data_IF_550867404732
#
_entry.id   IF_550867404732
#
_cell.length_a   1.000
_cell.length_b   1.000
_cell.length_c   1.000
_cell.angle_alpha   90.00
_cell.angle_beta   90.00
_cell.angle_gamma   90.00
#
_symmetry.space_group_name_H-M   'P 1'
#
loop_
_entity.id
_entity.type
_entity.pdbx_description
1 polymer ?
#
# COMPACT_ATOMS: atom_id res chain seq x y z
N UNK A 1 -41.23 -19.50 -63.01
CA UNK A 1 -40.41 -18.38 -62.10
C UNK A 1 -40.51 -18.67 -60.74
N UNK A 2 -39.94 -19.91 -59.81
CA UNK A 2 -40.09 -19.54 -58.53
C UNK A 2 -39.20 -20.35 -57.97
N UNK A 3 -37.97 -19.77 -56.99
CA UNK A 3 -37.36 -20.44 -56.25
C UNK A 3 -37.62 -19.97 -54.96
N UNK A 4 -38.09 -20.74 -54.33
CA UNK A 4 -37.99 -20.07 -52.76
C UNK A 4 -36.63 -20.12 -52.40
N UNK A 5 -36.29 -19.03 -51.88
CA UNK A 5 -34.63 -18.75 -51.04
C UNK A 5 -35.14 -18.94 -49.68
N UNK A 6 -35.23 -19.79 -48.29
CA UNK A 6 -35.00 -20.01 -46.88
C UNK A 6 -34.04 -19.11 -46.72
N UNK A 7 -34.30 -18.42 -46.06
CA UNK A 7 -33.09 -17.31 -44.90
C UNK A 7 -33.09 -17.86 -43.80
N UNK A 8 -31.88 -18.91 -43.66
CA UNK A 8 -31.91 -19.56 -41.92
C UNK A 8 -31.11 -17.89 -41.30
N UNK A 9 -31.83 -17.76 -40.58
CA UNK A 9 -31.08 -16.96 -39.40
C UNK A 9 -30.59 -17.36 -38.18
N UNK A 10 -29.44 -17.42 -38.40
CA UNK A 10 -28.54 -18.16 -37.18
C UNK A 10 -28.35 -16.83 -36.45
N UNK A 11 -29.31 -17.02 -35.04
CA UNK A 11 -28.95 -16.36 -33.72
C UNK A 11 -27.54 -16.50 -33.17
N UNK A 12 -26.61 -15.38 -33.11
CA UNK A 12 -25.57 -16.04 -32.34
C UNK A 12 -25.40 -15.86 -30.89
N UNK A 13 -25.84 -16.77 -29.85
CA UNK A 13 -25.69 -16.44 -28.47
C UNK A 13 -24.74 -16.18 -27.93
N UNK A 14 -24.61 -14.56 -27.74
CA UNK A 14 -23.22 -14.29 -27.02
C UNK A 14 -23.35 -14.86 -25.30
N UNK A 15 -22.69 -15.67 -25.43
CA UNK A 15 -22.45 -16.20 -23.53
C UNK A 15 -21.32 -15.34 -23.53
N UNK A 16 -22.65 -14.54 -22.37
CA UNK A 16 -21.98 -14.29 -21.37
C UNK A 16 -21.18 -14.86 -20.04
N UNK A 17 -19.72 -14.93 -20.39
CA UNK A 17 -18.79 -15.43 -19.43
C UNK A 17 -18.44 -14.56 -18.50
N UNK A 18 -19.49 -14.39 -17.00
CA UNK A 18 -19.06 -14.04 -15.98
C UNK A 18 -17.73 -14.14 -15.65
N UNK A 19 -17.27 -13.71 -15.80
CA UNK A 19 -15.82 -13.93 -15.09
C UNK A 19 -16.10 -13.17 -13.18
N UNK A 20 -15.91 -14.24 -12.69
CA UNK A 20 -16.14 -14.00 -11.33
C UNK A 20 -14.63 -13.46 -11.24
N UNK A 21 -14.89 -12.50 -10.68
CA UNK A 21 -14.24 -11.48 -9.46
C UNK A 21 -13.61 -12.24 -8.70
N UNK A 22 -12.48 -13.07 -8.83
CA UNK A 22 -12.21 -13.74 -7.67
C UNK A 22 -11.73 -12.58 -6.45
N UNK A 23 -12.45 -12.27 -5.07
CA UNK A 23 -12.08 -11.62 -4.52
C UNK A 23 -10.69 -11.53 -4.23
N UNK A 24 -10.45 -10.19 -4.04
CA UNK A 24 -8.98 -9.96 -4.12
C UNK A 24 -8.84 -9.50 -2.38
N UNK A 25 -9.31 -10.58 -1.43
CA UNK A 25 -9.14 -10.58 -0.79
C UNK A 25 -7.55 -11.39 -0.33
N UNK A 26 -6.55 -10.51 -0.74
CA UNK A 26 -5.49 -11.33 -0.36
C UNK A 26 -5.09 -10.74 0.62
N UNK A 27 -3.64 -10.54 1.04
CA UNK A 27 -3.21 -10.09 2.20
C UNK A 27 -2.24 -8.42 1.73
N UNK A 28 -2.06 -7.49 2.55
CA UNK A 28 -1.44 -6.50 2.47
C UNK A 28 -0.12 -6.39 3.51
N UNK A 29 0.66 -5.91 3.55
CA UNK A 29 2.13 -5.81 4.63
C UNK A 29 1.44 -4.29 5.22
N UNK A 30 1.32 -4.55 6.53
CA UNK A 30 0.99 -3.18 7.44
C UNK A 30 2.09 -3.28 8.63
N UNK A 31 2.08 -2.17 9.03
CA UNK A 31 3.53 -2.06 10.26
C UNK A 31 2.27 -0.89 11.02
N UNK A 32 3.16 -0.80 12.23
CA UNK A 32 2.90 0.32 13.31
C UNK A 32 4.16 1.53 13.71
N UNK A 33 3.62 2.20 15.15
CA UNK A 33 4.79 2.80 15.02
C UNK A 33 5.67 2.04 16.45
N UNK A 34 7.04 2.12 16.20
CA UNK A 34 7.17 1.45 17.76
C UNK A 34 7.63 2.73 18.63
N UNK A 35 7.73 3.64 18.19
CA UNK A 35 7.98 4.72 19.18
C UNK A 35 8.13 6.26 18.93
N UNK A 36 8.45 7.33 19.63
CA UNK A 36 8.76 8.71 19.40
C UNK A 36 9.75 9.17 19.97
N UNK A 37 9.93 9.74 19.93
CA UNK A 37 11.86 10.71 20.37
C UNK A 37 12.06 11.90 19.64
N UNK A 38 11.79 13.08 20.18
CA UNK A 38 12.19 14.67 19.93
C UNK A 38 11.64 14.93 18.38
N UNK A 39 10.48 14.66 18.01
CA UNK A 39 9.76 14.51 16.91
C UNK A 39 10.31 13.64 15.57
N UNK A 40 11.16 12.47 15.96
CA UNK A 40 11.02 11.41 15.16
C UNK A 40 10.39 10.09 15.30
N UNK A 41 9.86 9.80 14.78
CA UNK A 41 8.82 8.60 14.42
C UNK A 41 9.77 7.36 14.44
N UNK A 42 9.96 6.06 15.11
CA UNK A 42 10.31 4.80 14.64
C UNK A 42 8.74 3.90 14.26
N UNK A 43 9.26 3.40 13.16
CA UNK A 43 7.83 2.48 12.21
C UNK A 43 8.90 1.41 11.35
N UNK A 44 7.98 0.45 11.73
CA UNK A 44 8.80 -0.80 11.69
C UNK A 44 7.48 -2.05 11.31
N UNK A 45 7.92 -3.09 10.70
CA UNK A 45 7.25 -4.30 11.12
C UNK A 45 7.96 -5.44 12.02
N UNK A 46 7.90 -5.41 13.00
CA UNK A 46 8.07 -6.11 14.38
C UNK A 46 7.63 -7.62 14.34
N UNK A 47 8.28 -8.17 14.42
CA UNK A 47 7.81 -9.93 14.61
C UNK A 47 7.62 -10.38 15.82
N UNK A 48 6.69 -10.97 15.46
CA UNK A 48 5.38 -12.05 15.44
C UNK A 48 4.87 -10.85 14.09
N UNK A 49 4.45 -9.75 14.45
CA UNK A 49 3.26 -9.14 13.76
C UNK A 49 2.78 -8.67 12.62
N UNK A 50 3.64 -9.09 12.14
CA UNK A 50 3.51 -8.24 9.74
C UNK A 50 4.56 -9.84 9.71
N UNK A 51 4.03 -9.24 8.15
CA UNK A 51 4.92 -10.30 7.35
C UNK A 51 5.08 -9.51 6.23
N UNK A 52 6.24 -9.33 5.79
CA UNK A 52 6.40 -8.57 4.09
C UNK A 52 7.01 -9.55 2.90
N UNK A 53 6.69 -10.40 3.46
CA UNK A 53 6.92 -11.34 2.02
C UNK A 53 5.31 -11.64 1.65
N UNK A 54 4.25 -11.88 2.58
CA UNK A 54 2.87 -12.38 2.00
C UNK A 54 2.26 -11.58 2.51
N UNK A 55 2.09 -10.32 3.32
CA UNK A 55 1.18 -9.63 4.00
C UNK A 55 0.62 -10.22 5.14
N UNK A 56 0.54 -9.20 5.86
CA UNK A 56 -0.19 -10.26 7.35
C UNK A 56 -1.72 -8.83 7.73
N UNK A 57 -2.63 -8.39 6.89
CA UNK A 57 -3.42 -7.86 6.92
C UNK A 57 -4.21 -8.05 5.53
N UNK A 58 -6.10 -8.54 5.73
CA UNK A 58 -6.69 -8.79 4.59
C UNK A 58 -6.80 -6.96 4.07
N UNK A 59 -6.74 -7.00 2.71
CA UNK A 59 -7.14 -6.11 2.39
C UNK A 59 -8.59 -5.07 2.04
N UNK A 60 -9.46 -5.95 2.65
CA UNK A 60 -10.45 -5.46 2.76
C UNK A 60 -10.85 -4.71 4.33
N UNK A 61 -9.72 -4.90 5.31
CA UNK A 61 -9.86 -3.69 6.60
C UNK A 61 -9.30 -2.21 6.15
N UNK A 62 -9.93 -1.23 6.99
CA UNK A 62 -10.04 -0.02 6.81
C UNK A 62 -8.80 0.73 7.97
N UNK A 63 -7.42 0.81 6.71
CA UNK A 63 -6.47 1.29 7.48
C UNK A 63 -5.50 2.29 7.30
N UNK A 64 -5.37 3.24 7.81
CA UNK A 64 -4.63 4.36 7.62
C UNK A 64 -3.69 4.39 6.22
N UNK A 65 -2.91 4.72 5.46
CA UNK A 65 -2.00 4.59 4.66
C UNK A 65 -0.39 5.67 5.41
N UNK A 66 0.37 4.60 5.51
CA UNK A 66 1.61 5.69 5.80
C UNK A 66 1.98 6.31 4.45
N UNK A 67 1.96 7.86 4.61
CA UNK A 67 1.86 8.53 3.35
C UNK A 67 3.63 9.48 4.00
N UNK A 68 4.72 9.46 3.39
CA UNK A 68 6.29 9.75 3.30
C UNK A 68 6.41 10.64 2.45
N UNK A 69 7.02 11.92 2.23
CA UNK A 69 7.35 12.69 2.12
C UNK A 69 8.98 13.31 1.71
N UNK A 70 9.60 12.36 1.02
CA UNK A 70 11.10 12.06 1.45
C UNK A 70 11.88 13.84 0.36
N UNK A 71 11.90 14.61 1.57
CA UNK A 71 12.64 16.01 0.92
C UNK A 71 14.15 16.07 1.22
N UNK A 72 14.98 15.35 1.53
CA UNK A 72 16.64 14.91 1.78
C UNK A 72 16.80 15.34 3.44
N UNK A 73 15.52 15.77 4.09
CA UNK A 73 16.09 15.84 5.51
C UNK A 73 17.42 15.36 5.89
N UNK A 74 17.96 15.46 7.30
CA UNK A 74 18.96 15.20 7.35
C UNK A 74 18.83 14.20 8.91
N UNK A 75 19.12 13.21 9.12
CA UNK A 75 18.75 12.24 9.99
C UNK A 75 19.38 13.44 11.36
N UNK A 76 18.70 13.46 12.61
CA UNK A 76 18.94 13.81 13.53
C UNK A 76 19.02 12.89 14.96
N UNK A 77 19.38 11.71 14.45
CA UNK A 77 19.73 10.56 15.32
C UNK A 77 20.52 9.60 14.51
N UNK A 78 21.14 9.02 15.35
CA UNK A 78 22.13 8.00 14.50
C UNK A 78 21.57 6.61 13.36
N UNK A 79 21.68 6.65 12.66
CA UNK A 79 21.17 5.45 11.86
C UNK A 79 22.36 4.13 11.32
N UNK A 80 21.54 3.00 11.30
CA UNK A 80 22.58 1.66 10.76
C UNK A 80 21.24 1.10 10.45
N UNK A 81 21.57 -0.12 10.24
CA UNK A 81 21.20 -0.91 9.22
C UNK A 81 19.71 -1.29 9.47
N UNK A 82 19.88 -1.26 10.81
CA UNK A 82 18.28 -1.77 11.20
C UNK A 82 17.21 -0.24 12.16
N UNK A 83 17.97 0.74 11.98
CA UNK A 83 17.58 1.92 12.54
C UNK A 83 17.58 3.01 11.24
N UNK A 84 17.35 3.09 10.00
CA UNK A 84 17.19 3.56 8.87
C UNK A 84 17.17 4.78 8.89
N UNK A 85 17.07 5.76 8.37
CA UNK A 85 16.52 7.12 8.02
C UNK A 85 15.72 7.20 6.84
N UNK A 86 14.60 8.05 6.64
CA UNK A 86 13.41 7.86 5.33
C UNK A 86 14.01 9.31 4.49
N UNK A 87 14.73 10.08 5.26
CA UNK A 87 15.24 11.40 4.58
C UNK A 87 14.15 12.31 4.05
N UNK A 88 13.04 12.40 5.25
CA UNK A 88 11.56 13.13 5.29
C UNK A 88 10.59 12.71 6.58
N UNK A 89 9.58 13.42 6.13
CA UNK A 89 8.60 13.55 6.77
C UNK A 89 7.11 12.35 6.25
N UNK A 90 6.99 11.89 7.51
CA UNK A 90 5.71 11.27 7.50
C UNK A 90 4.44 11.73 8.30
N UNK A 91 3.33 10.95 7.45
CA UNK A 91 2.05 10.90 7.99
C UNK A 91 1.03 10.24 7.58
N UNK A 92 -0.09 10.22 8.26
CA UNK A 92 -1.32 8.71 8.37
C UNK A 92 -2.42 9.41 7.73
N UNK A 93 -2.81 9.05 6.30
CA UNK A 93 -3.90 9.45 5.99
C UNK A 93 -5.28 9.09 6.68
N UNK A 94 -6.55 9.60 5.80
CA UNK A 94 -7.65 9.08 6.05
C UNK A 94 -7.81 7.18 6.05
N UNK A 95 -8.47 6.49 7.22
CA UNK A 95 -8.44 5.18 6.94
C UNK A 95 -8.71 4.76 5.75
N UNK A 96 -8.86 3.88 4.96
CA UNK A 96 -8.92 3.20 3.30
C UNK A 96 -8.77 1.69 3.57
N UNK A 97 -9.51 1.00 2.68
CA UNK A 97 -9.07 -0.35 2.19
C UNK A 97 -8.09 -0.80 1.51
N UNK A 98 -7.48 -1.60 1.85
CA UNK A 98 -6.18 -1.65 0.73
C UNK A 98 -6.45 -2.08 -0.66
N UNK A 99 -7.68 -2.86 -0.78
CA UNK A 99 -8.42 -2.84 -2.37
C UNK A 99 -8.55 -1.96 -2.71
N UNK A 100 -9.03 -0.80 -2.45
CA UNK A 100 -9.44 0.09 -2.81
C UNK A 100 -8.39 1.12 -3.90
N UNK A 101 -7.23 0.58 -4.08
CA UNK A 101 -6.82 0.67 -5.43
C UNK A 101 -6.14 -0.82 -5.72
N UNK A 102 -6.05 -0.28 -7.12
CA UNK A 102 -5.55 -1.42 -8.40
C UNK A 102 -4.00 -1.27 -8.75
N UNK A 103 -3.67 -0.21 -8.34
CA UNK A 103 -2.39 0.10 -8.85
C UNK A 103 -1.47 0.45 -7.47
N UNK A 104 -0.21 0.75 -7.75
CA UNK A 104 0.78 1.28 -6.52
C UNK A 104 0.58 2.75 -6.51
N UNK A 105 0.66 2.95 -8.12
CA UNK A 105 0.45 4.43 -8.44
C UNK A 105 -0.66 5.07 -8.01
N UNK A 106 -1.88 4.55 -7.97
CA UNK A 106 -2.94 4.86 -7.23
C UNK A 106 -2.98 4.78 -5.92
N UNK A 107 -2.21 4.25 -5.22
CA UNK A 107 -1.76 4.61 -3.55
C UNK A 107 -1.15 5.67 -3.46
N UNK A 108 -0.30 5.67 -4.28
CA UNK A 108 0.76 7.17 -4.07
C UNK A 108 -0.13 8.16 -4.26
N UNK A 109 -0.84 8.20 -5.72
CA UNK A 109 -1.62 9.40 -5.93
C UNK A 109 -2.62 9.80 -4.97
N UNK A 110 -3.08 8.80 -4.27
CA UNK A 110 -3.76 9.19 -2.61
C UNK A 110 -3.01 9.58 -1.70
N UNK A 111 -2.08 9.35 -1.39
CA UNK A 111 -1.11 9.93 -0.39
C UNK A 111 -0.40 11.83 -1.06
N UNK A 112 -0.75 12.05 -2.27
CA UNK A 112 -0.41 12.43 -2.90
C UNK A 112 -1.67 14.14 -2.62
N UNK A 113 -2.80 13.57 -2.75
CA UNK A 113 -4.42 14.09 -2.54
C UNK A 113 -4.44 14.37 -1.20
N UNK A 114 -4.09 13.41 0.12
CA UNK A 114 -4.35 13.85 1.13
C UNK A 114 -3.19 14.75 2.02
N UNK A 115 -1.83 14.92 1.29
CA UNK A 115 -1.10 15.73 1.93
C UNK A 115 -0.49 16.67 0.93
N UNK A 116 -0.07 16.45 -0.08
CA UNK A 116 -0.03 17.64 -1.16
C UNK A 116 1.36 17.49 -1.52
N UNK A 117 2.06 17.80 -3.08
CA UNK A 117 3.16 17.31 -3.55
C UNK A 117 4.34 16.68 -3.12
N UNK A 118 4.81 15.61 -3.78
CA UNK A 118 5.71 15.14 -2.97
C UNK A 118 5.85 14.22 -1.72
N UNK A 119 4.26 13.82 -1.41
CA UNK A 119 4.51 12.76 -0.88
C UNK A 119 4.02 11.97 -1.42
N UNK A 120 4.25 10.28 -0.95
CA UNK A 120 3.92 9.11 -1.64
C UNK A 120 3.15 7.82 -0.63
N UNK A 121 3.13 6.75 -0.94
CA UNK A 121 3.01 5.43 -0.26
C UNK A 121 4.06 5.30 0.11
N UNK A 122 4.49 5.10 1.74
CA UNK A 122 5.90 4.66 2.39
C UNK A 122 6.36 3.24 1.91
N UNK A 123 7.68 2.82 1.76
CA UNK A 123 7.73 1.61 1.42
C UNK A 123 8.82 0.96 2.74
N UNK A 124 8.69 -0.55 2.61
CA UNK A 124 9.79 -1.08 3.51
C UNK A 124 10.91 -0.58 3.21
N UNK A 125 11.47 -0.35 2.01
CA UNK A 125 13.27 -0.10 1.85
C UNK A 125 13.20 1.40 2.01
N UNK A 126 12.43 2.30 2.45
CA UNK A 126 12.82 3.67 3.00
C UNK A 126 13.62 4.56 3.39
N UNK A 127 14.49 3.09 4.63
CA UNK A 127 15.25 3.57 5.45
C UNK A 127 16.59 2.88 4.52
N UNK A 128 16.73 2.42 3.54
CA UNK A 128 17.85 1.68 3.44
C UNK A 128 18.47 0.38 4.21
N UNK A 129 17.47 -0.39 4.54
CA UNK A 129 17.54 -1.59 5.15
C UNK A 129 17.15 -1.75 6.58
N UNK A 130 16.75 -2.99 6.89
CA UNK A 130 16.24 -3.48 8.15
C UNK A 130 14.85 -4.00 7.81
N UNK A 131 14.01 -4.03 8.64
CA UNK A 131 12.43 -3.95 9.12
C UNK A 131 11.75 -2.75 9.68
N UNK A 132 12.38 -1.95 9.73
CA UNK A 132 12.14 -0.73 10.63
C UNK A 132 13.06 0.16 10.06
N UNK A 133 12.33 1.64 10.06
CA UNK A 133 12.89 2.72 9.75
C UNK A 133 12.46 4.23 10.65
N UNK A 134 13.13 5.18 10.33
CA UNK A 134 12.76 6.39 11.15
C UNK A 134 12.56 7.93 10.55
N UNK A 135 11.70 8.44 10.53
CA UNK A 135 11.73 9.40 9.85
C UNK A 135 10.97 10.92 10.82
N UNK A 136 10.82 11.92 10.33
CA UNK A 136 10.01 13.22 11.35
C UNK A 136 8.84 12.79 11.16
N UNK A 137 8.25 13.15 12.16
CA UNK A 137 6.91 12.90 12.66
C UNK A 137 6.02 12.54 14.18
N UNK A 138 5.11 12.66 13.97
CA UNK A 138 4.32 12.71 15.27
C UNK A 138 2.74 11.83 15.10
N UNK A 139 3.26 10.48 14.05
CA UNK A 139 1.67 10.07 13.81
C UNK A 139 1.28 9.26 15.13
N UNK A 140 -0.11 8.42 15.22
CA UNK A 140 -0.60 7.57 16.14
C UNK A 140 -0.17 6.82 16.26
N UNK A 141 -0.19 6.23 17.40
CA UNK A 141 0.35 5.03 17.94
C UNK A 141 -0.47 3.70 18.29
N UNK A 142 -1.64 4.00 18.13
CA UNK A 142 -2.48 3.21 18.17
C UNK A 142 -3.53 2.44 17.47
N UNK A 143 -2.84 2.57 15.33
CA UNK A 143 -3.32 1.82 15.01
C UNK A 143 -2.10 1.16 14.20
N UNK A 144 -2.46 0.39 13.82
CA UNK A 144 -1.80 -0.13 12.10
C UNK A 144 -2.05 0.63 10.77
N UNK A 145 -0.80 1.02 9.73
CA UNK A 145 -1.17 1.16 8.68
C UNK A 145 -0.45 0.12 7.62
N UNK A 146 -0.87 1.02 6.17
CA UNK A 146 -0.58 -0.03 4.90
C UNK A 146 0.68 0.56 4.72
N UNK A 147 1.58 -0.06 4.53
CA UNK A 147 2.78 0.16 3.81
C UNK A 147 3.30 -0.90 2.88
N UNK A 148 3.87 -0.76 1.85
CA UNK A 148 4.11 -1.19 0.69
C UNK A 148 5.74 -1.57 0.26
N UNK A 149 5.86 -2.98 0.00
CA UNK A 149 7.39 -3.42 -0.15
C UNK A 149 7.42 -3.83 -1.70
N UNK A 150 8.15 -3.17 -2.11
CA UNK A 150 8.50 -3.38 -3.89
C UNK A 150 8.45 -4.44 -4.65
N UNK A 151 9.28 -4.92 -4.12
CA UNK A 151 9.67 -6.62 -4.82
C UNK A 151 9.57 -7.37 -3.98
N UNK A 152 8.31 -7.56 -3.67
CA UNK A 152 7.32 -8.65 -2.63
C UNK A 152 5.69 -8.52 -3.28
N UNK A 153 5.10 -9.64 -2.99
CA UNK A 153 4.03 -10.05 -3.60
C UNK A 153 2.82 -9.39 -2.54
N UNK A 154 3.56 -8.42 -1.49
CA UNK A 154 2.84 -8.24 0.13
C UNK A 154 1.97 -7.13 -0.07
N UNK A 155 1.48 -6.66 -1.05
CA UNK A 155 0.71 -5.47 -1.25
C UNK A 155 -0.69 -5.80 -2.00
N UNK A 156 -1.57 -4.88 -1.64
CA UNK A 156 -3.01 -5.41 -2.00
C UNK A 156 -3.35 -4.56 -2.83
N UNK A 157 -2.17 -4.08 -3.81
CA UNK A 157 -2.42 -3.26 -5.27
C UNK A 157 -2.01 -3.87 -6.10
N UNK A 158 -2.11 -4.95 -6.77
CA UNK A 158 -1.29 -6.28 -7.41
C UNK A 158 -2.05 -7.25 -8.16
#
# INVERSE_FOLDING_TARGET
MDVRAIRIAAAAALIMVAFSAAAAGGKGVTWRKAGNANGVDHVGCFSPECDAYQGDTECSVRLPMLCLKQDGSPAPVPTDYYNGWAKGNIALSRAVRGDSFATRAQADAFCRAEFGPGYRLATHHDGDGGWSWRAYGNIDATTRFWVTVVDQPSSCWN
#
